data_IF_541947601991
#
_entry.id   IF_541947601991
#
_cell.length_a   1.000
_cell.length_b   1.000
_cell.length_c   1.000
_cell.angle_alpha   90.00
_cell.angle_beta   90.00
_cell.angle_gamma   90.00
#
_symmetry.space_group_name_H-M   'P 1'
#
loop_
_entity.id
_entity.type
_entity.pdbx_description
1 polymer ?
#
# COMPACT_ATOMS: atom_id res chain seq x y z
N UNK A 1 16.22 -5.75 14.92
CA UNK A 1 15.17 -6.64 13.73
C UNK A 1 13.94 -6.07 13.40
N UNK A 2 13.38 -5.77 12.12
CA UNK A 2 12.73 -5.59 11.71
C UNK A 2 11.21 -6.38 11.75
N UNK A 3 10.36 -6.13 12.59
CA UNK A 3 8.58 -6.58 12.76
C UNK A 3 7.88 -7.10 11.78
N UNK A 4 7.49 -8.42 11.03
CA UNK A 4 7.43 -8.70 10.22
C UNK A 4 6.23 -8.00 10.02
N UNK A 5 5.80 -8.46 8.80
CA UNK A 5 4.18 -8.05 8.17
C UNK A 5 3.81 -8.77 7.62
N UNK A 6 1.90 -9.18 7.87
CA UNK A 6 1.37 -10.00 7.22
C UNK A 6 0.29 -8.85 6.46
N UNK A 7 0.13 -8.49 5.82
CA UNK A 7 -0.91 -7.68 4.94
C UNK A 7 -1.89 -8.04 3.79
N UNK A 8 -2.82 -8.12 3.85
CA UNK A 8 -4.09 -8.38 3.38
C UNK A 8 -4.07 -7.45 1.99
N UNK A 9 -4.04 -7.50 0.78
CA UNK A 9 -4.82 -6.63 -0.02
C UNK A 9 -5.63 -6.81 -1.20
N UNK A 10 -7.07 -6.28 -0.35
CA UNK A 10 -8.04 -6.69 -0.51
C UNK A 10 -9.10 -6.42 -2.25
N UNK A 11 -7.81 -5.55 -2.45
CA UNK A 11 -8.33 -5.13 -3.72
C UNK A 11 -9.63 -4.87 -4.16
N UNK A 12 -10.75 -4.80 -5.45
CA UNK A 12 -11.50 -4.37 -5.61
C UNK A 12 -12.53 -5.57 -4.98
N UNK A 13 -13.13 -5.50 -3.51
CA UNK A 13 -13.52 -6.73 -2.94
C UNK A 13 -14.07 -5.74 -1.63
N UNK A 14 -15.45 -6.35 -1.57
CA UNK A 14 -16.05 -6.20 -0.38
C UNK A 14 -17.13 -4.74 -0.15
N UNK A 15 -17.88 -4.64 0.06
CA UNK A 15 -18.51 -3.53 0.54
C UNK A 15 -18.49 -2.89 2.60
N UNK A 16 -19.03 -1.66 2.42
CA UNK A 16 -18.71 -1.16 4.47
C UNK A 16 -19.21 -2.64 4.89
N UNK A 17 -20.69 -2.75 4.64
CA UNK A 17 -21.21 -3.97 6.10
C UNK A 17 -19.94 -5.05 5.47
N UNK A 18 -19.44 -5.74 4.81
CA UNK A 18 -18.80 -7.42 4.64
C UNK A 18 -17.47 -6.59 5.02
N UNK A 19 -16.71 -5.46 4.88
CA UNK A 19 -15.52 -4.88 5.90
C UNK A 19 -15.64 -5.22 7.55
N UNK A 20 -16.72 -4.63 7.78
CA UNK A 20 -16.90 -4.09 9.05
C UNK A 20 -16.95 -5.54 9.61
N UNK A 21 -17.58 -6.92 9.08
CA UNK A 21 -18.32 -8.44 9.78
C UNK A 21 -16.43 -8.90 9.44
N UNK A 22 -16.17 -8.78 8.66
CA UNK A 22 -14.53 -9.56 8.05
C UNK A 22 -13.62 -8.97 9.58
N UNK A 23 -13.45 -7.59 9.81
CA UNK A 23 -12.45 -7.32 10.66
C UNK A 23 -13.80 -7.94 11.92
N UNK A 24 -14.02 -7.41 12.44
CA UNK A 24 -14.48 -8.03 13.49
C UNK A 24 -14.52 -9.88 13.81
N UNK A 25 -14.47 -10.22 12.84
CA UNK A 25 -14.03 -11.51 13.06
C UNK A 25 -12.79 -11.98 13.04
N UNK A 26 -11.74 -11.11 12.18
CA UNK A 26 -10.50 -11.38 12.22
C UNK A 26 -9.66 -10.76 13.86
N UNK A 27 -10.69 -9.64 14.38
CA UNK A 27 -10.14 -9.26 15.43
C UNK A 27 -9.24 -10.18 16.52
N UNK A 28 -10.27 -11.29 17.02
CA UNK A 28 -10.17 -12.37 17.97
C UNK A 28 -8.77 -13.26 17.60
N UNK A 29 -9.01 -13.20 16.48
CA UNK A 29 -7.83 -14.62 15.43
C UNK A 29 -6.34 -13.75 15.75
N UNK A 30 -6.68 -12.73 15.52
CA UNK A 30 -4.85 -11.83 15.23
C UNK A 30 -4.68 -11.02 16.60
N UNK A 31 -5.23 -11.06 17.78
CA UNK A 31 -5.23 -10.46 19.07
C UNK A 31 -3.57 -10.53 19.45
N UNK A 32 -3.00 -11.84 19.56
CA UNK A 32 -1.89 -12.54 19.87
C UNK A 32 -0.59 -12.32 18.54
N UNK A 33 -0.85 -11.80 17.69
CA UNK A 33 0.18 -11.82 16.31
C UNK A 33 1.07 -11.08 16.71
N UNK A 34 2.50 -11.74 16.44
CA UNK A 34 4.26 -11.86 16.62
C UNK A 34 4.35 -10.63 15.36
N UNK A 35 3.62 -10.63 15.09
CA UNK A 35 3.47 -9.86 12.96
C UNK A 35 2.60 -8.62 13.22
N UNK A 36 2.86 -7.21 12.36
CA UNK A 36 1.79 -6.26 12.22
C UNK A 36 0.98 -7.40 11.21
N UNK A 37 -0.34 -6.76 11.20
CA UNK A 37 -1.53 -7.42 10.29
C UNK A 37 -1.96 -6.22 9.91
N UNK A 38 -2.11 -6.10 8.59
CA UNK A 38 -2.40 -4.84 7.94
C UNK A 38 -3.25 -5.28 6.45
N UNK A 39 -4.40 -4.34 7.24
CA UNK A 39 -5.42 -4.62 5.71
C UNK A 39 -5.55 -3.69 5.27
N UNK A 40 -5.25 -3.53 3.90
CA UNK A 40 -5.54 -2.63 2.49
C UNK A 40 -6.98 -2.64 1.82
N UNK A 41 -7.37 -1.99 1.80
CA UNK A 41 -8.87 -1.72 1.59
C UNK A 41 -9.00 -0.76 0.75
N UNK A 42 -10.36 -1.50 0.19
CA UNK A 42 -11.07 -0.06 -1.32
C UNK A 42 -10.95 1.35 -0.36
N UNK A 43 -10.62 2.62 -1.10
CA UNK A 43 -11.24 3.78 -0.38
C UNK A 43 -12.39 3.91 -0.07
N UNK A 44 -13.31 3.28 -0.17
CA UNK A 44 -14.71 3.35 0.02
C UNK A 44 -14.92 2.85 1.33
N UNK A 45 -14.29 2.15 1.69
CA UNK A 45 -14.24 0.98 2.91
C UNK A 45 -13.23 1.79 4.73
N UNK A 46 -12.07 2.59 3.71
CA UNK A 46 -11.25 3.15 4.85
C UNK A 46 -11.73 3.43 5.90
N UNK A 47 -12.89 3.96 6.45
CA UNK A 47 -13.73 4.99 7.35
C UNK A 47 -13.85 4.00 7.81
N UNK A 48 -15.00 2.94 7.44
CA UNK A 48 -15.33 1.67 8.03
C UNK A 48 -14.60 0.98 8.57
N UNK A 49 -13.40 0.68 8.12
CA UNK A 49 -12.39 -0.46 8.16
C UNK A 49 -11.33 0.36 9.71
N UNK A 50 -11.49 1.42 10.01
CA UNK A 50 -10.46 2.55 10.86
C UNK A 50 -11.61 2.33 11.98
N UNK A 51 -12.64 2.27 11.96
CA UNK A 51 -13.43 2.10 13.14
C UNK A 51 -13.54 0.89 13.50
N UNK A 52 -13.96 -0.22 13.25
CA UNK A 52 -14.39 -1.51 13.07
C UNK A 52 -13.03 -2.40 13.55
N UNK A 53 -11.27 -1.29 13.31
CA UNK A 53 -10.43 -1.84 13.72
C UNK A 53 -9.62 -1.25 14.89
N UNK A 54 -10.53 -0.70 15.50
CA UNK A 54 -10.32 0.13 16.69
C UNK A 54 -10.22 -0.57 17.85
N UNK A 55 -9.63 -0.79 19.00
CA UNK A 55 -9.15 -1.19 20.12
C UNK A 55 -8.79 -2.46 19.55
N UNK A 56 -7.55 -3.41 18.27
CA UNK A 56 -6.78 -4.58 17.89
C UNK A 56 -5.90 -3.82 17.28
N UNK A 57 -5.29 -5.01 17.24
CA UNK A 57 -3.78 -4.89 16.65
C UNK A 57 -3.92 -4.63 15.30
N UNK A 58 -5.36 -4.75 14.67
CA UNK A 58 -4.94 -4.42 12.99
C UNK A 58 -4.70 -3.07 12.69
N UNK A 59 -3.67 -2.52 11.92
CA UNK A 59 -3.41 -1.45 10.89
C UNK A 59 -4.34 -1.66 9.68
N UNK A 60 -4.66 -0.53 9.37
CA UNK A 60 -5.01 -0.26 7.94
C UNK A 60 -4.53 0.42 7.13
N UNK A 61 -4.38 0.18 5.81
CA UNK A 61 -4.07 0.49 4.50
C UNK A 61 -5.11 0.93 3.77
N UNK A 62 -4.47 1.59 2.71
CA UNK A 62 -5.04 2.34 1.76
C UNK A 62 -4.49 1.15 0.31
N UNK A 63 -4.97 1.54 -0.78
CA UNK A 63 -4.86 0.13 -1.89
C UNK A 63 -4.16 1.28 -3.23
N UNK A 64 -3.93 2.81 -2.78
CA UNK A 64 -3.38 3.25 -3.69
C UNK A 64 -3.13 5.02 -2.91
N UNK A 65 -2.49 5.91 -3.63
CA UNK A 65 -2.28 7.46 -3.40
C UNK A 65 -2.06 8.15 -4.46
N UNK A 66 -2.35 9.44 -4.79
CA UNK A 66 -1.72 10.31 -5.03
C UNK A 66 -1.05 11.58 -4.89
N UNK A 67 -0.34 11.62 -5.71
CA UNK A 67 1.18 12.29 -5.32
C UNK A 67 0.81 14.20 -5.21
N UNK A 68 0.12 14.76 -5.40
CA UNK A 68 -0.58 15.58 -5.56
C UNK A 68 -1.45 16.20 -4.78
N UNK A 69 -0.95 16.86 -3.79
CA UNK A 69 -1.92 17.56 -2.57
C UNK A 69 -3.43 17.87 -2.87
N UNK A 70 -3.81 18.85 -3.78
CA UNK A 70 -4.81 18.91 -4.25
C UNK A 70 -4.93 19.44 -5.88
N UNK A 71 -5.97 19.49 -6.35
CA UNK A 71 -6.28 19.77 -7.80
C UNK A 71 -7.31 19.12 -8.47
N UNK A 72 -6.91 18.93 -9.94
CA UNK A 72 -7.94 18.99 -10.49
C UNK A 72 -7.69 17.51 -11.46
N UNK A 73 -7.75 16.62 -10.50
CA UNK A 73 -7.83 14.97 -10.26
C UNK A 73 -9.02 14.43 -10.01
N UNK A 74 -9.81 14.07 -10.78
CA UNK A 74 -11.23 13.66 -10.23
C UNK A 74 -11.09 12.37 -10.40
N UNK A 75 -11.41 11.88 -9.37
CA UNK A 75 -11.34 9.95 -8.59
C UNK A 75 -10.26 10.15 -7.81
N UNK A 76 -9.18 10.64 -7.91
CA UNK A 76 -7.93 10.73 -6.80
C UNK A 76 -8.35 11.14 -5.43
N UNK A 77 -7.15 10.26 -4.90
CA UNK A 77 -6.92 10.66 -3.23
C UNK A 77 -5.70 11.07 -2.91
N UNK A 78 -6.15 12.13 -2.44
CA UNK A 78 -4.69 12.72 -1.90
C UNK A 78 -3.82 11.71 -0.29
N UNK A 79 -3.13 12.00 -0.05
CA UNK A 79 -1.94 11.59 0.99
C UNK A 79 -2.66 12.53 1.87
N UNK A 80 -3.05 13.74 2.00
CA UNK A 80 -3.99 14.16 3.59
C UNK A 80 -4.97 13.87 4.07
N UNK A 81 -6.11 13.31 2.55
CA UNK A 81 -7.51 12.78 2.71
C UNK A 81 -7.16 11.57 3.42
N UNK A 82 -6.07 10.68 3.21
CA UNK A 82 -5.80 9.06 3.97
C UNK A 82 -4.98 9.72 5.51
N UNK A 83 -4.20 10.32 5.37
CA UNK A 83 -3.60 11.08 6.86
C UNK A 83 -4.80 11.29 7.98
N UNK A 84 -6.24 12.51 7.16
CA UNK A 84 -7.41 12.78 7.67
C UNK A 84 -7.95 11.21 8.50
N UNK A 85 -8.17 10.18 8.20
CA UNK A 85 -8.66 8.80 8.11
C UNK A 85 -7.36 7.91 9.60
N UNK A 86 -6.30 9.02 9.71
CA UNK A 86 -5.28 8.15 9.62
C UNK A 86 -4.76 6.53 9.21
N UNK A 87 -5.05 6.35 7.96
CA UNK A 87 -4.42 5.08 7.45
C UNK A 87 -3.00 4.99 7.53
N UNK A 88 -3.16 3.69 8.03
CA UNK A 88 -1.34 2.87 8.39
C UNK A 88 -0.33 2.87 7.65
N UNK A 89 -0.95 2.55 6.04
CA UNK A 89 -0.13 2.16 5.09
C UNK A 89 -0.60 2.27 3.77
N UNK A 90 -0.15 2.10 2.83
CA UNK A 90 -0.78 2.69 1.29
C UNK A 90 0.30 1.53 0.63
N UNK A 91 -0.59 0.72 -0.24
CA UNK A 91 0.28 0.08 -1.49
C UNK A 91 0.49 1.15 -2.46
N UNK A 92 2.05 0.64 -3.29
CA UNK A 92 2.07 1.57 -4.09
C UNK A 92 2.59 0.80 -5.21
N UNK A 93 2.30 1.20 -6.58
CA UNK A 93 2.92 0.30 -7.65
C UNK A 93 2.33 -1.09 -8.25
N UNK A 94 1.65 -1.73 -7.70
CA UNK A 94 1.50 -2.56 -7.60
C UNK A 94 0.79 -3.23 -8.88
N UNK A 95 0.85 -4.33 -9.43
CA UNK A 95 1.35 -4.73 -10.75
C UNK A 95 0.04 -4.43 -11.69
N UNK A 96 -1.50 -4.78 -10.96
CA UNK A 96 -2.75 -4.16 -11.53
C UNK A 96 -2.41 -2.71 -12.38
N UNK A 97 -1.62 -2.24 -11.06
CA UNK A 97 -1.99 -0.50 -11.66
C UNK A 97 -0.80 -0.07 -12.51
N UNK A 98 0.22 -1.00 -12.16
CA UNK A 98 0.96 -0.72 -13.98
C UNK A 98 -0.05 -1.48 -15.22
N UNK A 99 -0.09 -2.72 -14.76
CA UNK A 99 -0.39 -3.21 -16.24
C UNK A 99 -2.12 -2.40 -16.45
N UNK A 100 -2.80 -1.77 -15.71
CA UNK A 100 -4.07 -1.37 -15.98
C UNK A 100 -4.84 0.41 -16.06
N UNK A 101 -3.45 0.86 -15.31
CA UNK A 101 -3.64 2.30 -14.94
C UNK A 101 -2.38 2.99 -15.34
N UNK A 102 -1.48 2.19 -16.03
CA UNK A 102 -0.62 3.17 -16.67
C UNK A 102 0.55 3.88 -15.66
N UNK A 103 0.76 2.90 -14.73
CA UNK A 103 1.56 3.39 -13.19
C UNK A 103 3.07 3.34 -14.00
N UNK A 104 3.88 4.12 -13.87
CA UNK A 104 5.37 4.10 -14.31
C UNK A 104 6.19 4.27 -12.97
N UNK A 105 7.78 3.72 -12.60
CA UNK A 105 8.36 3.59 -11.83
C UNK A 105 8.45 5.31 -11.14
N UNK A 106 8.32 6.19 -12.23
CA UNK A 106 8.34 7.65 -12.18
C UNK A 106 7.63 8.06 -11.10
N UNK A 107 5.86 7.71 -11.27
CA UNK A 107 4.65 8.15 -10.93
C UNK A 107 4.92 6.71 -9.16
N UNK A 108 5.54 5.95 -9.47
CA UNK A 108 5.54 5.12 -8.34
C UNK A 108 6.62 5.82 -6.91
N UNK A 109 7.30 7.04 -7.69
CA UNK A 109 8.40 7.52 -7.23
C UNK A 109 7.65 8.27 -6.11
N UNK A 110 6.93 9.19 -7.23
CA UNK A 110 5.81 10.75 -6.67
C UNK A 110 5.11 9.66 -5.32
N UNK A 111 4.60 8.86 -5.69
CA UNK A 111 3.70 8.62 -4.55
C UNK A 111 4.27 7.76 -3.15
N UNK A 112 5.57 7.56 -3.42
CA UNK A 112 6.30 7.28 -2.32
C UNK A 112 6.59 8.05 -1.53
N UNK A 113 6.93 9.60 -2.41
CA UNK A 113 6.94 10.73 -1.75
C UNK A 113 6.24 11.47 -1.01
N UNK A 114 5.10 11.38 -1.73
CA UNK A 114 3.61 11.69 -1.01
C UNK A 114 3.18 11.07 0.08
N UNK A 115 3.05 9.81 0.28
CA UNK A 115 3.15 9.12 1.50
C UNK A 115 3.83 9.04 3.13
N UNK A 116 5.72 9.48 2.42
CA UNK A 116 6.31 9.59 3.45
C UNK A 116 5.70 10.63 4.28
N UNK A 117 6.05 12.02 3.41
CA UNK A 117 5.81 13.68 3.83
C UNK A 117 4.23 13.61 4.16
N UNK A 118 3.13 12.26 4.50
CA UNK A 118 2.04 12.43 4.85
C UNK A 118 2.38 11.31 6.80
N UNK A 119 3.43 11.32 6.41
CA UNK A 119 3.64 9.92 7.40
C UNK A 119 3.15 8.39 7.29
N UNK A 120 2.56 8.18 5.97
CA UNK A 120 2.07 6.91 5.95
C UNK A 120 2.84 5.58 5.70
N UNK A 121 2.82 4.51 5.85
CA UNK A 121 4.20 4.28 5.15
C UNK A 121 3.42 3.48 4.01
N UNK A 122 4.58 3.08 2.90
CA UNK A 122 4.16 2.58 1.82
C UNK A 122 4.75 1.11 1.95
N UNK A 123 4.19 0.35 0.84
CA UNK A 123 4.22 -0.89 0.87
C UNK A 123 4.01 -0.94 -0.75
N UNK A 124 5.73 -0.93 -1.02
CA UNK A 124 6.00 -0.66 -2.65
C UNK A 124 6.39 -2.02 -3.57
N UNK A 125 5.15 -2.13 -4.27
CA UNK A 125 5.31 -3.30 -5.02
C UNK A 125 6.03 -3.34 -6.20
N UNK A 126 6.90 -4.45 -6.45
CA UNK A 126 7.45 -4.87 -7.24
C UNK A 126 7.64 -6.36 -7.83
N UNK A 127 7.76 -6.42 -8.97
CA UNK A 127 7.64 -7.95 -9.91
C UNK A 127 7.41 -7.79 -11.32
N UNK A 128 8.12 -8.68 -11.57
CA UNK A 128 7.99 -8.78 -13.28
C UNK A 128 6.81 -9.09 -13.62
N UNK A 129 6.93 -9.36 -15.27
CA UNK A 129 5.11 -10.31 -15.54
C UNK A 129 5.56 -11.39 -16.48
N UNK A 130 5.25 -12.26 -16.11
CA UNK A 130 5.35 -14.02 -16.77
C UNK A 130 6.07 -13.88 -18.12
N UNK A 131 5.94 -13.45 -19.16
CA UNK A 131 6.95 -12.75 -20.02
C UNK A 131 8.27 -12.64 -20.03
N UNK A 132 8.35 -11.89 -18.81
CA UNK A 132 9.76 -10.75 -18.61
C UNK A 132 10.08 -12.38 -17.88
N UNK A 133 9.74 -13.15 -16.58
CA UNK A 133 10.22 -14.17 -16.10
C UNK A 133 10.71 -14.95 -16.99
N UNK A 134 10.00 -15.49 -17.96
CA UNK A 134 10.33 -16.29 -18.60
C UNK A 134 11.32 -16.14 -20.11
N UNK A 135 11.31 -14.92 -20.29
CA UNK A 135 12.60 -14.27 -20.71
C UNK A 135 14.00 -14.12 -20.02
N UNK A 136 13.94 -14.89 -18.93
CA UNK A 136 14.97 -14.51 -17.84
C UNK A 136 15.34 -13.10 -17.51
N UNK A 137 14.47 -12.10 -17.66
CA UNK A 137 14.39 -10.48 -17.26
C UNK A 137 14.14 -10.01 -15.71
N UNK A 138 13.83 -11.54 -14.77
CA UNK A 138 13.19 -10.75 -13.42
C UNK A 138 14.25 -10.03 -12.87
N UNK A 139 15.56 -10.25 -12.64
CA UNK A 139 16.89 -9.29 -11.95
C UNK A 139 16.52 -7.59 -12.47
N UNK A 140 16.57 -8.02 -13.72
CA UNK A 140 16.61 -6.33 -14.67
C UNK A 140 15.58 -5.27 -14.21
N UNK A 141 15.00 -6.23 -14.16
CA UNK A 141 13.14 -5.55 -13.92
C UNK A 141 12.91 -5.38 -12.42
N UNK A 142 13.38 -5.90 -11.31
CA UNK A 142 13.46 -5.50 -10.26
C UNK A 142 14.60 -4.67 -9.75
N UNK A 143 15.77 -4.58 -10.61
CA UNK A 143 16.67 -3.92 -9.90
C UNK A 143 16.30 -2.04 -11.10
N UNK A 144 15.23 -2.44 -12.12
CA UNK A 144 15.06 -0.57 -12.71
C UNK A 144 13.74 -0.38 -11.43
N UNK A 145 13.09 -1.19 -11.18
CA UNK A 145 11.86 -0.73 -10.44
C UNK A 145 11.97 -0.40 -9.04
N UNK A 146 13.21 -1.07 -9.00
CA UNK A 146 13.95 -0.23 -7.41
C UNK A 146 14.36 1.13 -7.15
N UNK A 147 15.67 0.72 -8.26
CA UNK A 147 16.20 2.15 -8.31
C UNK A 147 15.67 3.46 -8.89
N UNK A 148 14.84 3.15 -10.24
CA UNK A 148 14.04 4.18 -10.40
C UNK A 148 13.08 4.97 -9.60
N UNK A 149 12.26 3.62 -9.17
CA UNK A 149 10.67 3.62 -8.40
C UNK A 149 11.38 4.34 -6.64
N UNK A 150 12.24 4.45 -6.61
CA UNK A 150 12.80 4.73 -4.84
C UNK A 150 14.33 5.87 -5.02
N UNK A 151 14.43 6.17 -6.22
CA UNK A 151 15.50 7.26 -6.77
C UNK A 151 15.11 8.20 -5.50
N UNK A 152 16.05 9.00 -5.27
CA UNK A 152 16.51 9.90 -3.57
C UNK A 152 15.95 10.29 -2.95
N UNK A 153 15.79 8.88 -2.05
CA UNK A 153 15.23 8.20 -0.92
C UNK A 153 16.83 8.25 0.03
N UNK A 154 16.76 8.34 0.95
CA UNK A 154 17.94 8.49 2.26
C UNK A 154 17.34 7.23 2.51
N UNK A 155 19.01 6.53 3.40
CA UNK A 155 18.66 5.39 4.05
C UNK A 155 17.56 5.41 5.39
N UNK A 156 17.34 6.42 6.18
CA UNK A 156 16.53 6.85 6.92
C UNK A 156 15.28 6.44 6.39
N UNK A 157 15.07 6.57 5.16
CA UNK A 157 13.04 6.60 4.79
C UNK A 157 12.60 5.00 4.54
N UNK A 158 13.96 4.09 4.18
CA UNK A 158 13.94 2.96 4.04
C UNK A 158 13.27 2.12 5.29
N UNK A 159 13.70 3.12 6.80
CA UNK A 159 12.99 2.06 7.61
C UNK A 159 11.78 2.40 8.05
N UNK A 160 10.75 3.06 6.69
CA UNK A 160 9.24 3.03 6.68
C UNK A 160 8.72 2.25 5.48
N UNK A 161 9.57 2.53 4.63
CA UNK A 161 8.94 1.41 3.10
C UNK A 161 9.23 -0.14 3.48
N UNK A 162 8.28 -0.74 2.51
CA UNK A 162 8.10 -2.44 2.98
C UNK A 162 8.44 -2.73 1.05
N UNK A 163 8.92 -3.39 0.95
CA UNK A 163 9.07 -3.70 -0.47
C UNK A 163 8.37 -4.75 -0.27
N UNK A 164 7.34 -5.14 -1.12
CA UNK A 164 6.26 -6.04 -1.72
C UNK A 164 6.73 -6.46 -3.15
N UNK A 165 7.09 -8.01 -3.16
CA UNK A 165 7.19 -8.83 -4.13
C UNK A 165 6.70 -9.71 -5.11
N UNK A 166 5.97 -9.25 -5.85
CA UNK A 166 4.81 -10.18 -6.49
C UNK A 166 5.75 -11.01 -7.75
#
# INVERSE_FOLDING_TARGET
MRKPIIAGNWKMNKTMAETKDMISALKPLVENADCDVVLCVPFTDLQTAKKAAKGSNIKIGAENVHWAEKGAFTGEVSADMLKELKVDYVIIGHSERRQYFGETDETVNKRVQAALNAKIKPIVCVGETEAEREGGLTEKVLERQIVEGLKGFKSKDFDKIVIAYE
#
